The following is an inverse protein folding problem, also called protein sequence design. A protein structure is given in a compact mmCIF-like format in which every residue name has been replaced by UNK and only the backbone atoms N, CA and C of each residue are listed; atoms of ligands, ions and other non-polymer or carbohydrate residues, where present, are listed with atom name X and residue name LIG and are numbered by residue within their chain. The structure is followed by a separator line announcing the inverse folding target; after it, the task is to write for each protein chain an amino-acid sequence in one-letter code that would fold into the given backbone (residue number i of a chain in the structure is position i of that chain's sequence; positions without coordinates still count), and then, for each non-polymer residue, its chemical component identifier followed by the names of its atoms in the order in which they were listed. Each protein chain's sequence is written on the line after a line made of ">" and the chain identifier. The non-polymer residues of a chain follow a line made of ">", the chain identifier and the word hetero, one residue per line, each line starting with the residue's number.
data_IF_768555071373
#
_entry.id   IF_768555071373
#
_cell.length_a   1.000
_cell.length_b   1.000
_cell.length_c   1.000
_cell.angle_alpha   90.00
_cell.angle_beta   90.00
_cell.angle_gamma   90.00
#
_symmetry.space_group_name_H-M   'P 1'
#
loop_
_entity.id
_entity.type
_entity.pdbx_description
1 polymer ?
#
# COMPACT_ATOMS: atom_id res chain seq x y z
N UNK A 1 4.59 65.47 -3.06
CA UNK A 1 3.33 65.90 -4.18
C UNK A 1 2.99 64.28 -4.90
N UNK A 2 1.73 64.21 -5.22
CA UNK A 2 1.11 62.98 -5.15
C UNK A 2 1.18 63.06 -6.71
N UNK A 3 0.92 61.81 -7.19
CA UNK A 3 0.99 61.29 -9.34
C UNK A 3 1.93 60.13 -9.55
N UNK A 4 1.34 58.82 -9.67
CA UNK A 4 0.09 58.35 -10.48
C UNK A 4 0.28 58.78 -11.68
N UNK A 5 0.34 57.83 -12.92
CA UNK A 5 -0.32 57.10 -13.37
C UNK A 5 0.66 56.70 -14.76
N UNK A 6 0.39 55.70 -15.91
CA UNK A 6 -0.46 54.47 -16.14
C UNK A 6 -0.36 53.76 -16.77
N UNK A 7 -0.39 52.10 -16.92
CA UNK A 7 -0.25 51.42 -18.18
C UNK A 7 -0.18 49.99 -17.55
N UNK A 8 -2.13 49.66 -17.24
CA UNK A 8 -2.24 48.05 -17.69
C UNK A 8 -1.91 47.91 -18.89
N UNK A 9 -2.38 46.66 -19.91
CA UNK A 9 -3.04 45.73 -19.51
C UNK A 9 -2.87 44.39 -19.72
N UNK A 10 -3.05 43.20 -19.61
CA UNK A 10 -4.03 42.13 -20.70
C UNK A 10 -3.39 40.54 -20.29
N UNK A 11 -3.62 39.99 -20.12
CA UNK A 11 -3.67 38.53 -20.90
C UNK A 11 -2.40 37.79 -20.62
N UNK A 12 -1.80 36.84 -20.57
CA UNK A 12 -2.47 35.57 -20.47
C UNK A 12 -1.61 34.42 -20.29
N UNK A 13 -2.02 32.56 -20.20
CA UNK A 13 -1.38 31.97 -19.98
C UNK A 13 0.03 31.56 -20.26
N UNK A 14 0.85 31.47 -19.68
CA UNK A 14 2.27 30.68 -20.25
C UNK A 14 2.67 29.07 -19.22
N UNK A 15 1.47 28.19 -20.09
CA UNK A 15 1.92 26.87 -19.58
C UNK A 15 3.73 26.41 -20.41
N UNK A 16 4.64 26.70 -19.23
CA UNK A 16 5.80 26.46 -19.36
C UNK A 16 5.83 24.93 -19.32
N UNK A 17 5.90 24.12 -20.55
CA UNK A 17 6.89 23.02 -20.84
C UNK A 17 8.06 23.73 -20.77
N UNK A 18 9.07 23.22 -19.54
CA UNK A 18 10.16 23.42 -19.57
C UNK A 18 10.84 22.03 -19.88
N UNK A 19 11.55 22.06 -21.30
CA UNK A 19 12.01 21.14 -22.13
C UNK A 19 13.54 21.05 -21.78
N UNK A 20 14.14 19.81 -22.07
CA UNK A 20 15.67 20.07 -22.08
C UNK A 20 16.69 19.88 -21.31
N UNK A 21 17.92 19.26 -20.83
CA UNK A 21 18.24 18.25 -21.69
C UNK A 21 19.48 17.59 -21.11
N UNK A 22 19.81 16.19 -21.46
CA UNK A 22 21.08 15.66 -21.13
C UNK A 22 22.31 16.62 -20.43
N UNK A 23 22.52 16.04 -19.13
CA UNK A 23 24.08 16.00 -18.65
C UNK A 23 24.68 14.65 -18.50
N UNK A 24 24.67 13.68 -19.26
CA UNK A 24 25.95 12.77 -18.88
C UNK A 24 26.97 13.23 -18.27
N UNK A 25 27.25 12.83 -17.33
CA UNK A 25 28.29 13.17 -16.36
C UNK A 25 28.94 11.54 -15.57
N UNK A 26 29.57 11.12 -16.08
CA UNK A 26 30.23 9.54 -14.95
C UNK A 26 30.31 9.53 -13.78
N UNK A 27 29.27 8.45 -13.15
CA UNK A 27 29.85 7.85 -12.02
C UNK A 27 29.49 8.11 -10.59
N UNK A 28 28.47 8.53 -10.19
CA UNK A 28 28.13 8.05 -8.91
C UNK A 28 26.51 8.00 -8.69
N UNK A 29 25.80 6.74 -7.99
CA UNK A 29 24.37 5.97 -7.86
C UNK A 29 24.30 7.38 -7.33
N UNK A 30 22.95 8.46 -7.78
CA UNK A 30 22.18 8.98 -6.63
C UNK A 30 21.32 7.83 -6.08
N UNK A 31 21.44 7.56 -4.47
CA UNK A 31 20.39 6.53 -4.22
C UNK A 31 18.82 7.50 -4.47
N UNK A 32 18.13 7.29 -5.27
CA UNK A 32 16.97 7.91 -5.34
C UNK A 32 16.42 7.00 -4.12
N UNK A 33 16.44 7.22 -2.65
CA UNK A 33 15.79 6.58 -1.72
C UNK A 33 14.14 7.70 -1.63
N UNK A 34 13.37 7.64 -2.31
CA UNK A 34 12.18 7.79 -1.66
C UNK A 34 12.28 7.39 -0.39
N UNK A 35 12.02 8.40 0.72
CA UNK A 35 11.96 8.14 2.20
C UNK A 35 11.09 7.15 2.14
N UNK A 36 10.84 5.94 2.15
CA UNK A 36 10.09 4.95 2.85
C UNK A 36 10.75 5.46 4.67
N UNK A 37 9.97 6.38 5.09
CA UNK A 37 9.61 6.28 6.74
C UNK A 37 9.35 4.64 6.84
N UNK A 38 10.46 3.99 6.69
CA UNK A 38 10.52 2.31 7.73
C UNK A 38 10.04 2.83 9.06
N UNK A 39 8.91 2.65 9.31
CA UNK A 39 8.40 2.89 10.63
C UNK A 39 8.68 1.81 11.29
N UNK A 40 9.47 1.84 12.80
CA UNK A 40 9.84 0.81 13.46
C UNK A 40 9.40 -0.25 13.37
N UNK A 41 9.84 -1.19 12.41
CA UNK A 41 9.28 -2.55 12.37
C UNK A 41 8.80 -3.32 13.74
N UNK A 42 7.55 -3.35 14.19
CA UNK A 42 7.26 -4.26 15.47
C UNK A 42 7.92 -5.65 14.58
N UNK A 43 8.43 -6.21 15.27
CA UNK A 43 8.56 -7.79 14.94
C UNK A 43 7.17 -8.61 14.81
N UNK A 44 6.87 -9.09 13.94
CA UNK A 44 5.64 -9.42 13.78
C UNK A 44 5.39 -10.62 14.33
N UNK A 45 4.00 -10.81 15.36
CA UNK A 45 3.28 -11.73 16.63
C UNK A 45 3.11 -12.58 15.76
N UNK A 46 2.91 -14.32 15.70
CA UNK A 46 2.39 -15.52 15.25
C UNK A 46 1.00 -15.52 16.05
N UNK A 47 0.36 -15.37 15.44
CA UNK A 47 -1.16 -15.71 15.54
C UNK A 47 -1.66 -17.10 15.08
N UNK A 48 -1.15 -18.41 14.80
CA UNK A 48 -1.44 -19.26 14.35
C UNK A 48 -2.01 -19.22 13.06
N UNK A 49 -2.89 -20.22 12.47
CA UNK A 49 -3.22 -20.48 10.96
C UNK A 49 -4.59 -20.55 11.04
N UNK A 50 -5.76 -20.18 9.62
CA UNK A 50 -6.27 -20.17 8.88
C UNK A 50 -6.40 -20.88 7.98
N UNK A 51 -7.28 -21.12 7.22
CA UNK A 51 -7.26 -21.83 5.80
C UNK A 51 -7.77 -21.21 4.98
N UNK A 52 -7.07 -20.90 3.89
CA UNK A 52 -7.34 -19.77 2.92
C UNK A 52 -7.92 -20.34 1.05
N UNK A 53 -8.08 -20.00 0.57
CA UNK A 53 -8.61 -20.74 -1.06
C UNK A 53 -7.67 -21.50 -1.88
N UNK A 54 -6.31 -21.25 -1.54
CA UNK A 54 -5.27 -22.00 -1.40
C UNK A 54 -4.42 -22.42 -1.04
N UNK A 55 -5.22 -23.03 0.35
CA UNK A 55 -4.40 -23.94 1.31
C UNK A 55 -4.15 -23.15 2.54
N UNK A 56 -3.40 -23.54 3.62
CA UNK A 56 -3.60 -22.86 5.08
C UNK A 56 -2.70 -21.55 4.72
N UNK A 57 -2.80 -20.82 5.68
CA UNK A 57 -1.92 -19.53 5.60
C UNK A 57 -1.90 -19.32 7.07
N UNK A 58 -0.40 -18.98 7.31
CA UNK A 58 -0.01 -18.57 8.92
C UNK A 58 -0.33 -17.00 9.18
N UNK A 59 -1.10 -16.90 10.30
CA UNK A 59 -1.09 -15.35 10.61
C UNK A 59 -0.04 -14.43 11.68
N UNK A 60 -0.12 -13.64 11.49
CA UNK A 60 1.28 -12.82 12.20
C UNK A 60 0.22 -10.84 12.38
N UNK A 61 0.62 -10.77 13.57
CA UNK A 61 0.13 -9.22 13.41
C UNK A 61 1.36 -8.52 13.83
N UNK A 62 1.22 -7.42 13.03
CA UNK A 62 1.92 -6.41 13.60
C UNK A 62 1.85 -4.76 12.80
N UNK A 63 2.92 -3.47 13.45
CA UNK A 63 1.75 -2.50 13.82
C UNK A 63 1.64 -2.34 15.21
N UNK A 64 0.14 -1.91 15.67
CA UNK A 64 -0.44 -1.63 16.68
C UNK A 64 -0.90 -2.76 17.27
N UNK A 65 -1.26 -3.27 18.43
CA UNK A 65 -1.78 -4.44 18.90
C UNK A 65 -3.34 -4.64 18.29
N UNK A 66 -3.00 -6.13 17.93
CA UNK A 66 -4.29 -6.77 16.78
C UNK A 66 -4.46 -7.66 17.90
N UNK A 67 -5.78 -8.08 18.67
CA UNK A 67 -6.21 -9.46 18.68
C UNK A 67 -5.75 -10.70 18.05
N UNK A 68 -5.24 -11.52 18.41
CA UNK A 68 -5.05 -12.77 17.08
C UNK A 68 -6.48 -13.40 16.90
N UNK A 69 -7.33 -13.55 17.58
CA UNK A 69 -8.50 -13.90 17.24
C UNK A 69 -9.42 -13.16 16.26
N UNK A 70 -9.22 -11.69 16.21
CA UNK A 70 -9.76 -10.47 15.74
C UNK A 70 -9.18 -10.64 14.02
N UNK A 71 -7.77 -10.89 13.98
CA UNK A 71 -6.85 -11.20 12.81
C UNK A 71 -7.25 -12.39 12.10
N UNK A 72 -7.25 -13.61 13.04
CA UNK A 72 -7.91 -14.90 12.40
C UNK A 72 -9.32 -14.56 11.71
N UNK A 73 -10.28 -13.74 12.44
CA UNK A 73 -11.74 -13.54 12.09
C UNK A 73 -11.32 -12.84 10.48
N UNK A 74 -10.71 -12.01 9.93
CA UNK A 74 -11.05 -10.73 9.48
C UNK A 74 -10.50 -11.90 8.26
N UNK A 75 -8.94 -12.27 8.29
CA UNK A 75 -8.80 -12.79 7.09
C UNK A 75 -9.66 -14.28 6.76
N UNK A 76 -9.79 -14.72 7.67
CA UNK A 76 -11.39 -16.01 7.33
C UNK A 76 -12.29 -15.43 6.58
N UNK A 77 -12.83 -13.90 7.11
CA UNK A 77 -13.79 -13.08 6.00
C UNK A 77 -13.29 -12.69 5.07
N UNK A 78 -11.89 -12.22 4.78
CA UNK A 78 -11.24 -11.98 3.36
C UNK A 78 -10.65 -13.14 2.52
N UNK A 79 -10.69 -14.06 3.03
CA UNK A 79 -10.67 -15.13 2.11
C UNK A 79 -12.46 -15.82 1.53
N UNK A 80 -13.38 -15.42 2.34
CA UNK A 80 -14.75 -16.07 1.81
C UNK A 80 -15.04 -14.93 1.05
N UNK A 81 -14.82 -14.04 1.12
CA UNK A 81 -15.38 -13.14 0.09
C UNK A 81 -14.48 -13.16 -1.12
N UNK A 82 -13.03 -13.94 -1.18
CA UNK A 82 -12.65 -13.42 -2.68
C UNK A 82 -13.29 -14.83 -3.99
N UNK A 83 -13.77 -14.17 -4.97
CA UNK A 83 -14.01 -14.83 -6.16
C UNK A 83 -13.32 -15.43 -6.32
N UNK A 84 -13.82 -16.50 -7.63
CA UNK A 84 -12.52 -17.43 -8.41
C UNK A 84 -12.00 -16.25 -9.74
N UNK A 85 -12.76 -15.35 -9.75
CA UNK A 85 -12.24 -13.66 -10.56
C UNK A 85 -10.77 -13.44 -9.52
N UNK A 86 -10.89 -13.25 -8.50
CA UNK A 86 -10.29 -12.50 -7.59
C UNK A 86 -8.54 -13.19 -7.53
N UNK A 87 -9.17 -14.11 -7.53
CA UNK A 87 -8.21 -15.62 -7.52
C UNK A 87 -7.26 -15.65 -8.95
N UNK A 88 -7.82 -15.47 -10.10
CA UNK A 88 -7.49 -16.01 -11.35
C UNK A 88 -6.97 -14.69 -11.62
N UNK A 89 -6.41 -13.85 -10.94
CA UNK A 89 -6.09 -11.96 -11.37
C UNK A 89 -4.79 -12.36 -11.26
N UNK A 90 -3.81 -12.01 -12.63
CA UNK A 90 -2.74 -11.87 -12.56
C UNK A 90 -1.90 -11.12 -11.08
N UNK A 91 -2.37 -9.86 -10.87
CA UNK A 91 -2.40 -9.02 -10.01
C UNK A 91 -2.64 -9.22 -8.31
N UNK A 92 -2.87 -10.24 -8.41
CA UNK A 92 -3.37 -10.71 -7.17
C UNK A 92 -4.92 -10.16 -6.69
N UNK A 93 -5.58 -10.70 -5.61
CA UNK A 93 -7.07 -10.07 -4.88
C UNK A 93 -7.01 -8.99 -4.33
N UNK A 94 -8.44 -8.62 -4.67
CA UNK A 94 -8.48 -7.17 -3.76
C UNK A 94 -8.18 -5.71 -4.46
N UNK A 95 -8.04 -4.82 -3.96
CA UNK A 95 -8.81 -4.04 -2.32
C UNK A 95 -9.71 -4.65 -1.96
N UNK A 96 -10.32 -5.73 -0.63
CA UNK A 96 -11.79 -5.69 -0.15
C UNK A 96 -11.66 -4.70 1.12
N UNK A 97 -12.57 -3.87 1.46
CA UNK A 97 -13.14 -3.11 2.57
C UNK A 97 -13.73 -4.33 3.21
N UNK A 98 -13.40 -4.49 4.75
CA UNK A 98 -14.13 -4.87 5.81
C UNK A 98 -13.85 -4.42 6.91
N UNK A 99 -15.21 -3.19 6.87
CA UNK A 99 -14.96 -2.25 8.02
C UNK A 99 -14.34 -1.17 8.19
N UNK A 100 -13.66 -1.02 9.49
CA UNK A 100 -12.09 -0.14 9.16
C UNK A 100 -10.91 -0.98 8.34
N UNK A 101 -10.86 -2.23 8.02
CA UNK A 101 -9.62 -2.82 7.58
C UNK A 101 -9.91 -2.99 5.77
N UNK A 102 -8.60 -2.38 5.05
CA UNK A 102 -8.25 -2.85 3.84
C UNK A 102 -7.25 -4.15 3.32
N UNK A 103 -7.47 -5.22 3.12
CA UNK A 103 -7.46 -6.17 2.85
C UNK A 103 -7.19 -6.83 1.35
N UNK A 104 -5.80 -6.72 1.04
CA UNK A 104 -5.36 -7.18 -0.45
C UNK A 104 -4.16 -8.73 -0.17
N UNK A 105 -3.90 -8.83 -1.32
CA UNK A 105 -3.04 -10.47 -1.83
C UNK A 105 -2.65 -10.45 -2.89
N UNK A 106 -1.10 -10.71 -2.62
CA UNK A 106 -0.47 -10.65 -3.99
C UNK A 106 -0.73 -12.33 -4.98
N UNK A 107 -0.49 -11.90 -5.70
CA UNK A 107 -0.77 -12.86 -7.03
C UNK A 107 0.05 -14.57 -6.81
N UNK A 108 -0.32 -15.58 -6.34
CA UNK A 108 0.53 -16.38 -6.19
C UNK A 108 0.26 -17.94 -5.42
N UNK A 109 0.47 -18.92 -5.12
CA UNK A 109 0.33 -19.99 -4.33
C UNK A 109 1.10 -20.01 -3.25
N UNK A 110 0.99 -20.67 -2.07
CA UNK A 110 -0.37 -20.18 -1.25
C UNK A 110 -0.41 -18.51 -1.48
N UNK A 111 -1.79 -18.20 -1.18
CA UNK A 111 -2.57 -16.57 -1.27
C UNK A 111 -1.26 -15.83 -0.12
N UNK A 112 -0.45 -15.16 -0.36
CA UNK A 112 0.01 -14.51 1.05
C UNK A 112 -1.20 -13.09 0.52
N UNK A 113 -1.88 -12.38 2.02
CA UNK A 113 -2.70 -11.35 2.08
C UNK A 113 -1.99 -10.65 3.46
N UNK A 114 -2.13 -9.31 2.60
CA UNK A 114 -1.90 -8.22 4.10
C UNK A 114 -3.51 -7.42 4.02
N UNK A 115 -3.85 -6.86 5.59
CA UNK A 115 -5.30 -6.51 6.26
C UNK A 115 -4.34 -4.69 6.75
N UNK A 116 -4.72 -4.14 6.25
CA UNK A 116 -4.13 -3.12 7.20
C UNK A 116 -5.44 -1.79 6.87
N UNK A 117 -5.14 -0.97 8.47
CA UNK A 117 -6.41 0.39 8.90
C UNK A 117 -5.57 1.30 8.93
N UNK A 118 -5.87 2.37 8.95
CA UNK A 118 -5.04 3.39 8.84
C UNK A 118 -4.39 4.45 9.51
N UNK A 119 -4.95 3.85 11.16
CA UNK A 119 -4.20 3.22 12.59
C UNK A 119 -3.30 3.39 12.48
N UNK A 120 -2.30 2.27 11.28
CA UNK A 120 -0.73 1.11 11.82
C UNK A 120 -1.23 0.00 12.61
N UNK A 121 -2.40 -0.78 12.05
CA UNK A 121 -2.50 -1.51 12.66
C UNK A 121 -2.62 -2.80 11.26
N UNK A 122 -1.70 -3.76 11.42
CA UNK A 122 -1.71 -4.77 10.54
C UNK A 122 -1.53 -6.08 10.87
N UNK A 123 -2.45 -6.96 9.63
CA UNK A 123 -2.43 -8.40 10.02
C UNK A 123 -1.64 -8.48 8.12
N UNK A 124 -0.89 -9.39 8.38
CA UNK A 124 -0.40 -10.33 7.87
C UNK A 124 -0.15 -12.10 7.53
N UNK A 125 -0.82 -12.34 6.51
CA UNK A 125 -0.58 -13.88 5.88
C UNK A 125 0.12 -14.20 5.09
N UNK A 126 0.71 -15.26 5.73
CA UNK A 126 1.60 -15.89 4.70
C UNK A 126 1.23 -17.76 4.36
N UNK A 127 1.88 -17.81 3.10
CA UNK A 127 1.95 -19.25 2.92
C UNK A 127 2.04 -20.81 4.69
N UNK A 128 1.63 -21.47 4.00
CA UNK A 128 1.36 -22.13 5.16
C UNK A 128 2.22 -23.25 5.40
#
# INVERSE_FOLDING_TARGET
>A
MKRQRLLGPVAACALVLGACGTQTAPGAPIPSQAAEVASPSATPVPCGTVTGPRGPARVSVQGRTVACDEAKTLLTQYFGRLTPADLANPDGAGPLALGPWTCGSDPGAPLAANCSTEDDREIISNPG
#
